data_IF_504954127324
#
_entry.id   IF_504954127324
#
_cell.length_a   1.000
_cell.length_b   1.000
_cell.length_c   1.000
_cell.angle_alpha   90.00
_cell.angle_beta   90.00
_cell.angle_gamma   90.00
#
_symmetry.space_group_name_H-M   'P 1'
#
loop_
_entity.id
_entity.type
_entity.pdbx_description
1 polymer ?
#
# COMPACT_ATOMS: atom_id res chain seq x y z
N UNK A 1 7.96 23.68 7.11
CA UNK A 1 9.33 22.69 6.46
C UNK A 1 8.87 21.61 6.47
N UNK A 2 8.51 20.84 7.77
CA UNK A 2 8.60 19.29 8.19
C UNK A 2 6.98 18.93 7.46
N UNK A 3 6.12 19.21 7.52
CA UNK A 3 4.72 19.20 6.63
C UNK A 3 5.11 18.76 5.12
N UNK A 4 5.75 19.71 4.09
CA UNK A 4 6.06 19.68 3.33
C UNK A 4 7.41 18.41 2.95
N UNK A 5 8.22 18.44 3.91
CA UNK A 5 9.11 17.08 3.66
C UNK A 5 8.05 15.56 3.61
N UNK A 6 7.54 15.69 5.24
CA UNK A 6 6.90 14.62 5.14
C UNK A 6 5.40 14.28 4.13
N UNK A 7 5.40 15.35 3.14
CA UNK A 7 4.21 15.09 2.16
C UNK A 7 4.97 14.75 0.75
N UNK A 8 6.41 15.36 0.61
CA UNK A 8 7.32 14.99 -0.54
C UNK A 8 7.73 13.76 -0.33
N UNK A 9 8.16 12.95 0.90
CA UNK A 9 8.53 11.37 1.16
C UNK A 9 7.10 10.68 1.45
N UNK A 10 5.85 10.91 1.63
CA UNK A 10 4.75 10.29 1.44
C UNK A 10 4.65 9.92 -0.02
N UNK A 11 4.95 11.10 -1.24
CA UNK A 11 4.93 10.88 -2.27
C UNK A 11 5.77 9.73 -2.82
N UNK A 12 7.07 9.75 -2.51
CA UNK A 12 8.24 8.97 -2.55
C UNK A 12 7.56 7.36 -2.54
N UNK A 13 7.66 7.57 -1.45
CA UNK A 13 7.42 6.12 -0.69
C UNK A 13 5.80 5.36 -1.26
N UNK A 14 4.63 6.73 -1.75
CA UNK A 14 3.87 5.97 -2.33
C UNK A 14 4.25 5.27 -3.68
N UNK A 15 5.30 5.96 -4.81
CA UNK A 15 5.25 5.47 -5.81
C UNK A 15 6.24 4.17 -5.60
N UNK A 16 7.17 4.26 -4.57
CA UNK A 16 8.23 3.18 -4.30
C UNK A 16 7.37 1.89 -4.32
N UNK A 17 5.94 2.03 -3.55
CA UNK A 17 5.34 0.71 -3.01
C UNK A 17 4.64 0.27 -4.25
N UNK A 18 4.31 1.25 -4.97
CA UNK A 18 3.71 0.62 -6.50
C UNK A 18 4.55 -0.07 -7.43
N UNK A 19 5.85 0.41 -7.31
CA UNK A 19 6.79 -0.17 -8.18
C UNK A 19 7.47 -1.68 -7.31
N UNK A 20 7.28 -1.55 -6.75
CA UNK A 20 7.90 -2.96 -5.46
C UNK A 20 6.71 -3.98 -5.56
N UNK A 21 5.40 -3.78 -5.34
CA UNK A 21 4.15 -4.82 -5.53
C UNK A 21 3.90 -4.96 -6.86
N UNK A 22 3.79 -4.15 -7.95
CA UNK A 22 4.62 -4.59 -9.59
C UNK A 22 5.23 -5.94 -9.46
N UNK A 23 6.48 -5.19 -9.47
CA UNK A 23 7.64 -6.08 -9.60
C UNK A 23 7.71 -7.63 -8.90
N UNK A 24 7.23 -7.52 -7.50
CA UNK A 24 6.50 -8.84 -7.27
C UNK A 24 5.33 -9.55 -7.88
N UNK A 25 4.55 -8.96 -8.28
CA UNK A 25 3.79 -9.71 -8.89
C UNK A 25 4.40 -10.45 -10.32
N UNK A 26 4.95 -9.81 -11.39
CA UNK A 26 5.37 -9.76 -12.35
C UNK A 26 6.97 -10.89 -12.44
N UNK A 27 7.76 -10.73 -11.10
CA UNK A 27 8.74 -12.13 -10.98
C UNK A 27 7.89 -13.37 -10.56
N UNK A 28 6.90 -12.71 -9.06
CA UNK A 28 6.83 -13.89 -7.95
C UNK A 28 5.40 -14.42 -8.48
N UNK A 29 5.14 -14.18 -9.34
CA UNK A 29 2.87 -14.31 -9.02
C UNK A 29 3.08 -14.74 -10.73
N UNK A 30 3.02 -14.02 -11.62
CA UNK A 30 3.11 -14.62 -13.40
C UNK A 30 3.53 -15.44 -13.74
N UNK A 31 4.89 -15.90 -13.20
CA UNK A 31 5.21 -17.56 -13.72
C UNK A 31 4.24 -18.71 -13.27
N UNK A 32 3.97 -18.22 -12.39
CA UNK A 32 2.94 -19.48 -11.17
C UNK A 32 1.51 -19.40 -11.91
N UNK A 33 1.00 -18.50 -12.76
CA UNK A 33 -0.33 -18.36 -13.09
C UNK A 33 -0.22 -18.63 -14.42
N UNK A 34 0.34 -18.95 -15.31
CA UNK A 34 0.69 -19.64 -17.07
C UNK A 34 -0.44 -18.65 -18.15
N UNK A 35 0.57 -18.20 -18.45
CA UNK A 35 0.11 -18.15 -19.84
C UNK A 35 -0.73 -16.85 -20.15
N UNK A 36 -0.44 -15.89 -21.20
CA UNK A 36 -0.66 -14.37 -21.85
C UNK A 36 -2.22 -13.72 -20.99
N UNK A 37 -2.52 -13.95 -19.74
CA UNK A 37 -3.15 -13.54 -18.94
C UNK A 37 -2.87 -12.28 -18.25
N UNK A 38 -2.08 -11.51 -18.74
CA UNK A 38 -2.21 -9.68 -17.90
C UNK A 38 -3.32 -9.44 -17.44
N UNK A 39 -4.45 -9.90 -17.85
CA UNK A 39 -5.37 -8.95 -16.97
C UNK A 39 -5.59 -10.04 -15.64
N UNK A 40 -4.95 -11.22 -14.93
CA UNK A 40 -5.08 -11.34 -13.87
C UNK A 40 -4.07 -11.43 -12.97
N UNK A 41 -2.89 -10.88 -13.80
CA UNK A 41 -2.01 -9.97 -13.23
C UNK A 41 -2.37 -8.68 -11.90
N UNK A 42 -3.08 -7.77 -13.24
CA UNK A 42 -3.67 -6.54 -12.69
C UNK A 42 -4.98 -7.25 -11.84
N UNK A 43 -5.21 -8.11 -11.87
CA UNK A 43 -6.63 -8.52 -10.78
C UNK A 43 -5.93 -8.41 -9.55
N UNK A 44 -4.85 -9.13 -9.63
CA UNK A 44 -4.36 -9.71 -7.90
C UNK A 44 -3.37 -8.73 -7.46
N UNK A 45 -3.03 -7.23 -8.19
CA UNK A 45 -2.24 -6.30 -8.32
C UNK A 45 -3.40 -5.31 -7.80
N UNK A 46 -4.67 -5.06 -7.93
CA UNK A 46 -5.65 -4.54 -7.30
C UNK A 46 -6.16 -4.89 -6.17
N UNK A 47 -5.87 -6.31 -5.93
CA UNK A 47 -6.67 -7.00 -4.54
C UNK A 47 -5.23 -6.57 -3.41
N UNK A 48 -3.66 -7.08 -3.66
CA UNK A 48 -3.36 -6.47 -3.05
C UNK A 48 -3.35 -5.52 -2.76
N UNK A 49 -3.27 -4.09 -3.33
CA UNK A 49 -3.11 -2.52 -3.14
C UNK A 49 -4.52 -2.37 -2.39
N UNK A 50 -5.66 -3.18 -2.50
CA UNK A 50 -6.82 -2.97 -1.97
C UNK A 50 -6.82 -3.36 -0.42
N UNK A 51 -6.58 -4.35 0.05
CA UNK A 51 -6.03 -5.15 1.24
C UNK A 51 -4.84 -4.22 1.77
N UNK A 52 -4.10 -3.93 1.39
CA UNK A 52 -2.91 -2.69 2.13
C UNK A 52 -3.37 -1.62 2.28
N UNK A 53 -4.11 -1.17 1.40
CA UNK A 53 -5.04 0.25 2.31
C UNK A 53 -5.82 0.04 2.72
N UNK A 54 -6.77 -0.66 3.34
CA UNK A 54 -7.59 -0.95 4.19
C UNK A 54 -6.56 -1.57 5.68
N UNK A 55 -5.72 -2.51 5.28
CA UNK A 55 -4.74 -2.57 6.25
C UNK A 55 -4.55 -1.04 7.14
N UNK A 56 -3.94 -0.57 6.30
CA UNK A 56 -3.00 0.94 6.30
C UNK A 56 -3.74 1.86 7.22
N UNK A 57 -5.63 2.16 6.27
CA UNK A 57 -5.97 3.20 7.05
C UNK A 57 -7.18 2.35 8.39
N UNK A 58 -7.00 1.08 8.69
CA UNK A 58 -7.12 0.71 9.72
C UNK A 58 -6.84 0.84 10.99
N UNK A 59 -5.22 0.54 10.42
CA UNK A 59 -4.33 1.18 11.51
C UNK A 59 -3.79 1.83 12.26
N UNK A 60 -4.30 3.16 11.23
CA UNK A 60 -3.98 4.67 11.38
C UNK A 60 -5.33 5.25 12.34
N UNK A 61 -6.47 4.37 11.59
CA UNK A 61 -7.96 5.12 12.50
C UNK A 61 -7.88 4.40 13.84
N UNK A 62 -6.61 3.17 14.30
CA UNK A 62 -6.38 2.95 15.92
C UNK A 62 -5.84 3.67 16.19
N UNK A 63 -4.95 4.47 15.57
CA UNK A 63 -3.66 4.93 16.49
C UNK A 63 -4.02 6.03 16.66
N UNK A 64 -5.11 6.85 15.81
CA UNK A 64 -5.48 8.10 15.90
C UNK A 64 -6.78 8.04 16.86
N UNK A 65 -7.56 7.15 16.94
CA UNK A 65 -8.33 6.93 18.64
C UNK A 65 -7.41 7.05 19.74
N UNK A 66 -6.43 6.41 19.62
CA UNK A 66 -5.54 6.14 21.03
C UNK A 66 -4.68 7.44 21.14
N UNK A 67 -4.35 8.14 20.28
CA UNK A 67 -3.81 9.44 20.48
C UNK A 67 -4.49 10.62 21.22
N UNK A 68 -6.08 10.23 20.56
CA UNK A 68 -7.23 11.18 20.97
C UNK A 68 -7.81 11.01 22.85
N UNK A 69 -7.52 9.68 22.69
CA UNK A 69 -8.22 9.38 24.14
C UNK A 69 -6.80 9.86 25.27
N UNK A 70 -5.39 9.72 24.69
CA UNK A 70 -4.40 10.14 25.88
C UNK A 70 -4.24 11.48 26.16
N UNK A 71 -4.45 12.11 24.90
CA UNK A 71 -4.92 13.73 24.86
C UNK A 71 -6.07 14.31 25.82
N UNK A 72 -6.98 13.20 25.90
CA UNK A 72 -8.57 14.04 27.10
C UNK A 72 -8.11 13.61 28.64
N UNK A 73 -7.57 12.71 28.97
CA UNK A 73 -6.82 11.91 30.41
C UNK A 73 -6.27 12.45 31.14
#
# INVERSE_FOLDING_TARGET
MLQLATAGFGLVAALAWNEAIKATINEYIKPYIGGDSGIISLVIYAVIVTVLAVVITLQLARLSRKFEKEATD
#
